data_IF_560075818409
#
_entry.id   IF_560075818409
#
_cell.length_a   1.000
_cell.length_b   1.000
_cell.length_c   1.000
_cell.angle_alpha   90.00
_cell.angle_beta   90.00
_cell.angle_gamma   90.00
#
_symmetry.space_group_name_H-M   'P 1'
#
loop_
_entity.id
_entity.type
_entity.pdbx_description
1 polymer ?
#
# COMPACT_ATOMS: atom_id res chain seq x y z
N UNK A 1 2.55 -52.56 -27.42
CA UNK A 1 1.34 -52.72 -27.35
C UNK A 1 1.01 -51.62 -28.39
N UNK A 2 0.49 -51.97 -29.75
CA UNK A 2 -0.13 -51.50 -30.86
C UNK A 2 -1.65 -51.04 -30.44
N UNK A 3 -1.72 -49.56 -30.43
CA UNK A 3 -3.02 -48.93 -29.99
C UNK A 3 -3.61 -48.74 -31.22
N UNK A 4 -5.36 -49.51 -31.06
CA UNK A 4 -6.03 -49.87 -32.54
C UNK A 4 -6.27 -48.28 -33.12
N UNK A 5 -6.79 -48.68 -33.95
CA UNK A 5 -6.88 -47.20 -34.63
C UNK A 5 -8.38 -46.54 -34.53
N UNK A 6 -8.89 -47.11 -33.91
CA UNK A 6 -10.31 -46.76 -33.59
C UNK A 6 -10.00 -45.80 -32.55
N UNK A 7 -9.21 -46.14 -31.68
CA UNK A 7 -9.05 -45.27 -30.46
C UNK A 7 -8.47 -43.69 -30.91
N UNK A 8 -8.38 -43.10 -31.91
CA UNK A 8 -7.55 -42.13 -32.89
C UNK A 8 -8.37 -40.78 -32.46
N UNK A 9 -10.36 -40.89 -33.33
CA UNK A 9 -10.33 -39.78 -32.39
C UNK A 9 -10.82 -39.97 -31.39
N UNK A 10 -11.49 -40.93 -30.33
CA UNK A 10 -11.65 -40.81 -28.69
C UNK A 10 -10.13 -40.36 -28.36
N UNK A 11 -8.77 -40.10 -28.13
CA UNK A 11 -8.00 -39.41 -27.93
C UNK A 11 -7.96 -37.79 -28.08
N UNK A 12 -8.17 -37.85 -29.77
CA UNK A 12 -8.29 -36.47 -30.13
C UNK A 12 -9.77 -35.49 -28.84
N UNK A 13 -10.41 -36.24 -29.14
CA UNK A 13 -11.72 -35.71 -28.50
C UNK A 13 -11.26 -35.52 -26.86
N UNK A 14 -10.59 -36.01 -26.14
CA UNK A 14 -10.23 -35.78 -24.91
C UNK A 14 -8.87 -34.86 -24.56
N UNK A 15 -8.56 -34.47 -25.73
CA UNK A 15 -7.81 -33.63 -25.40
C UNK A 15 -8.23 -32.35 -25.44
N UNK A 16 -9.24 -32.11 -26.83
CA UNK A 16 -10.13 -30.85 -26.91
C UNK A 16 -11.13 -30.41 -25.55
N UNK A 17 -11.74 -31.70 -25.35
CA UNK A 17 -12.17 -31.91 -24.08
C UNK A 17 -11.51 -31.09 -23.14
N UNK A 18 -10.33 -31.58 -22.85
CA UNK A 18 -9.78 -30.90 -21.55
C UNK A 18 -9.29 -29.36 -21.67
N UNK A 19 -8.86 -29.05 -22.81
CA UNK A 19 -8.48 -27.45 -22.94
C UNK A 19 -9.75 -26.80 -22.95
N UNK A 20 -10.92 -27.37 -23.90
CA UNK A 20 -11.72 -26.42 -23.50
C UNK A 20 -12.23 -26.37 -21.87
N UNK A 21 -12.41 -27.33 -20.85
CA UNK A 21 -12.96 -27.32 -19.41
C UNK A 21 -11.92 -26.22 -19.06
N UNK A 22 -10.20 -26.65 -19.01
CA UNK A 22 -9.47 -25.40 -18.62
C UNK A 22 -9.88 -24.40 -18.98
N UNK A 23 -10.11 -23.89 -20.10
CA UNK A 23 -10.06 -22.68 -20.62
C UNK A 23 -11.53 -21.85 -20.15
N UNK A 24 -12.89 -22.41 -19.66
CA UNK A 24 -13.60 -22.60 -19.13
C UNK A 24 -13.56 -22.50 -17.86
N UNK A 25 -12.54 -23.15 -17.17
CA UNK A 25 -12.97 -23.21 -15.67
C UNK A 25 -12.12 -21.91 -15.14
N UNK A 26 -11.01 -21.91 -15.96
CA UNK A 26 -9.98 -20.72 -15.72
C UNK A 26 -10.92 -19.60 -15.81
N UNK A 27 -11.40 -19.21 -16.77
CA UNK A 27 -12.38 -18.14 -16.58
C UNK A 27 -13.80 -17.86 -16.60
N UNK A 28 -14.42 -18.76 -15.53
CA UNK A 28 -15.66 -18.63 -15.13
C UNK A 28 -15.42 -18.06 -13.34
N UNK A 29 -14.23 -19.04 -12.98
CA UNK A 29 -14.01 -18.29 -11.37
C UNK A 29 -13.02 -17.31 -11.48
N UNK A 30 -13.16 -16.07 -10.97
CA UNK A 30 -12.06 -14.82 -10.79
C UNK A 30 -11.04 -15.34 -10.09
N UNK A 31 -10.41 -16.45 -10.23
CA UNK A 31 -8.95 -17.15 -9.77
C UNK A 31 -7.90 -16.35 -10.45
N UNK A 32 -7.69 -15.63 -9.52
CA UNK A 32 -6.20 -14.48 -9.72
C UNK A 32 -5.10 -15.19 -9.66
N UNK A 33 -4.24 -15.59 -10.93
CA UNK A 33 -3.40 -17.04 -11.38
C UNK A 33 -2.42 -15.96 -10.35
N UNK A 34 -1.75 -17.09 -9.72
CA UNK A 34 -1.01 -17.18 -8.91
C UNK A 34 0.37 -15.47 -8.75
N UNK A 35 0.31 -15.08 -10.17
CA UNK A 35 1.35 -13.98 -10.30
C UNK A 35 0.64 -12.75 -9.95
N UNK A 36 -0.62 -12.65 -10.23
CA UNK A 36 -1.24 -11.71 -10.11
C UNK A 36 -1.54 -11.55 -9.11
N UNK A 37 -1.95 -12.93 -7.94
CA UNK A 37 -2.28 -12.86 -6.54
C UNK A 37 -1.13 -12.51 -5.77
N UNK A 38 0.13 -12.47 -6.07
CA UNK A 38 1.52 -11.84 -4.82
C UNK A 38 1.32 -10.32 -5.34
N UNK A 39 1.44 -10.55 -6.70
CA UNK A 39 1.24 -8.71 -6.91
C UNK A 39 0.69 -7.92 -6.20
N UNK A 40 -0.56 -8.61 -6.11
CA UNK A 40 -1.63 -8.14 -5.50
C UNK A 40 -1.44 -7.60 -4.22
N UNK A 41 -0.47 -8.87 -3.25
CA UNK A 41 -0.70 -8.90 -2.40
C UNK A 41 0.21 -8.75 -1.42
N UNK A 42 1.92 -7.76 -1.93
CA UNK A 42 2.70 -7.02 -1.93
C UNK A 42 2.39 -5.64 -1.83
N UNK A 43 1.19 -5.62 -3.46
CA UNK A 43 0.77 -3.97 -3.16
C UNK A 43 0.50 -3.39 -1.72
N UNK A 44 -1.27 -4.88 -1.76
CA UNK A 44 -2.02 -4.66 -0.39
C UNK A 44 -1.19 -4.15 0.85
N UNK A 45 -0.16 -5.03 0.98
CA UNK A 45 1.04 -5.25 1.78
C UNK A 45 1.66 -3.51 1.90
N UNK A 46 2.18 -2.84 1.45
CA UNK A 46 2.29 -2.11 1.37
C UNK A 46 1.34 -0.45 1.89
N UNK A 47 0.58 -0.61 0.89
CA UNK A 47 -0.42 0.40 1.15
C UNK A 47 -1.09 -0.12 2.65
N UNK A 48 -0.89 -1.10 3.23
CA UNK A 48 -1.75 -1.51 4.92
C UNK A 48 -1.01 -1.12 5.65
N UNK A 49 0.71 -1.30 5.75
CA UNK A 49 1.53 -0.97 6.54
C UNK A 49 1.80 0.21 5.94
N UNK A 50 1.64 1.47 5.28
CA UNK A 50 1.57 2.81 5.16
C UNK A 50 0.20 3.53 5.60
N UNK A 51 -0.86 2.61 5.69
CA UNK A 51 -2.19 3.22 6.01
C UNK A 51 -2.10 3.18 7.79
N UNK A 52 -1.91 1.88 8.35
CA UNK A 52 -1.02 1.72 9.74
C UNK A 52 0.21 2.47 10.36
N UNK A 53 0.80 3.14 9.90
CA UNK A 53 1.64 4.01 10.02
C UNK A 53 1.22 5.01 10.08
N UNK A 54 0.13 5.74 9.14
CA UNK A 54 -0.17 7.19 8.79
C UNK A 54 -0.69 7.21 10.46
N UNK A 55 -1.57 6.31 11.46
CA UNK A 55 -1.87 6.71 12.84
C UNK A 55 -0.93 7.22 14.15
N UNK A 56 0.40 6.78 13.45
CA UNK A 56 1.69 6.71 13.99
C UNK A 56 2.48 8.15 13.88
N UNK A 57 2.36 8.42 12.43
CA UNK A 57 2.56 9.96 12.28
C UNK A 57 1.74 11.42 12.31
N UNK A 58 0.77 10.83 12.48
CA UNK A 58 -0.19 11.82 13.21
C UNK A 58 -0.22 12.12 14.92
N UNK A 59 0.19 10.85 15.47
CA UNK A 59 0.57 10.74 17.20
C UNK A 59 2.09 11.27 17.33
N UNK A 60 3.38 10.82 16.41
CA UNK A 60 4.30 11.75 16.39
C UNK A 60 4.37 13.30 16.27
N UNK A 61 3.50 13.58 15.60
CA UNK A 61 3.23 15.17 15.56
C UNK A 61 2.46 15.59 16.13
N UNK A 62 1.26 14.87 17.19
CA UNK A 62 0.57 15.43 18.24
C UNK A 62 1.62 15.60 19.61
N UNK A 63 2.55 14.87 19.68
CA UNK A 63 3.06 14.80 20.84
C UNK A 63 4.93 15.60 20.61
N UNK A 64 5.13 16.12 19.77
CA UNK A 64 5.77 16.74 19.02
C UNK A 64 5.77 18.09 19.54
N UNK A 65 6.71 18.67 20.37
CA UNK A 65 6.87 20.13 20.99
C UNK A 65 6.82 21.22 20.00
N UNK A 66 7.49 21.03 19.00
CA UNK A 66 7.94 21.83 18.20
C UNK A 66 6.94 21.67 16.83
N UNK A 67 5.76 21.26 16.89
CA UNK A 67 4.30 20.82 16.30
C UNK A 67 3.71 21.85 15.61
N UNK A 68 3.62 23.26 15.89
CA UNK A 68 2.97 24.46 15.24
C UNK A 68 4.40 25.03 14.01
N UNK A 69 5.73 25.06 14.55
CA UNK A 69 6.89 25.54 13.81
C UNK A 69 7.06 24.66 12.42
N UNK A 70 7.18 23.14 12.97
CA UNK A 70 7.16 22.34 11.91
C UNK A 70 5.86 22.26 11.17
N UNK A 71 4.68 22.60 11.41
CA UNK A 71 3.30 22.74 10.30
C UNK A 71 3.71 23.85 9.70
N UNK A 72 4.36 24.79 10.38
CA UNK A 72 4.33 26.21 9.62
C UNK A 72 5.32 26.13 8.60
N UNK A 73 6.24 25.51 8.95
CA UNK A 73 7.33 25.45 8.06
C UNK A 73 6.85 24.28 6.37
N UNK A 74 6.18 23.38 7.01
CA UNK A 74 5.13 22.87 6.18
C UNK A 74 4.19 23.21 4.98
N UNK A 75 3.92 24.24 6.16
CA UNK A 75 2.48 24.89 5.14
C UNK A 75 3.00 25.81 4.25
N UNK A 76 4.19 26.12 4.75
CA UNK A 76 4.80 27.06 3.69
C UNK A 76 6.13 26.54 2.76
N UNK A 77 6.01 25.37 2.57
CA UNK A 77 6.75 24.19 1.52
C UNK A 77 5.70 24.46 0.63
N UNK A 78 6.43 24.76 -0.84
CA UNK A 78 5.54 24.47 -1.97
C UNK A 78 5.25 22.66 -1.80
N UNK A 79 3.85 22.69 -2.52
CA UNK A 79 2.97 21.14 -2.65
C UNK A 79 3.84 19.77 -2.62
N UNK A 80 5.06 20.21 -3.58
CA UNK A 80 6.40 19.28 -3.87
C UNK A 80 7.26 19.03 -2.99
N UNK A 81 7.54 19.94 -2.29
CA UNK A 81 8.39 19.79 -0.78
C UNK A 81 7.75 19.82 0.37
N UNK A 82 6.76 19.94 0.41
CA UNK A 82 5.71 19.36 1.63
C UNK A 82 5.82 18.00 2.20
N UNK A 83 5.98 17.12 1.50
CA UNK A 83 6.33 15.78 2.15
C UNK A 83 8.02 15.80 2.36
N UNK A 84 9.02 16.46 1.67
CA UNK A 84 10.23 16.36 1.61
C UNK A 84 10.64 17.53 3.61
N UNK A 85 9.66 18.07 3.32
CA UNK A 85 9.71 18.97 4.84
C UNK A 85 9.10 18.36 6.10
N UNK A 86 8.13 17.43 6.14
CA UNK A 86 7.77 16.37 7.01
C UNK A 86 8.45 15.28 7.04
N UNK A 87 9.29 15.07 6.22
CA UNK A 87 10.29 13.89 6.53
C UNK A 87 11.60 14.88 7.48
N UNK A 88 12.00 15.90 7.12
CA UNK A 88 12.87 16.68 8.06
C UNK A 88 12.67 17.01 9.14
N UNK A 89 11.39 16.71 9.42
CA UNK A 89 10.47 16.84 10.84
C UNK A 89 10.74 15.65 11.67
N UNK A 90 10.88 14.81 10.70
CA UNK A 90 11.32 13.40 11.26
C UNK A 90 9.70 12.91 11.46
N UNK A 91 8.57 12.95 11.37
CA UNK A 91 7.19 12.88 11.19
C UNK A 91 7.05 11.45 10.37
N UNK A 92 7.50 10.64 9.36
CA UNK A 92 7.87 9.61 8.29
C UNK A 92 8.41 8.78 8.75
N UNK A 93 9.39 8.91 9.78
CA UNK A 93 10.04 8.10 9.92
C UNK A 93 9.79 7.11 11.25
N UNK A 94 9.37 5.76 10.90
CA UNK A 94 8.91 4.68 11.60
C UNK A 94 9.72 4.30 12.95
N UNK A 95 8.76 3.84 13.98
CA UNK A 95 9.91 3.83 15.50
C UNK A 95 10.49 2.32 15.18
N UNK A 96 12.04 2.75 15.01
CA UNK A 96 12.94 1.72 14.74
C UNK A 96 13.62 1.31 12.81
N UNK A 97 12.88 2.82 12.48
CA UNK A 97 13.84 2.86 11.42
C UNK A 97 14.66 3.72 11.61
N UNK A 98 15.96 3.86 11.02
CA UNK A 98 16.58 5.31 10.81
C UNK A 98 16.63 6.05 10.03
N UNK A 99 15.74 5.55 8.78
CA UNK A 99 15.38 6.93 7.53
C UNK A 99 13.72 6.86 7.14
N UNK A 100 13.90 7.95 6.99
CA UNK A 100 12.04 8.54 7.01
C UNK A 100 11.63 7.66 5.51
N UNK A 101 10.42 7.33 5.57
CA UNK A 101 9.84 6.95 4.51
C UNK A 101 8.96 7.74 3.87
N UNK A 102 9.04 7.84 2.64
CA UNK A 102 8.07 8.79 1.07
C UNK A 102 6.42 8.51 1.30
N UNK A 103 6.14 7.08 1.22
CA UNK A 103 5.18 7.13 1.09
C UNK A 103 4.39 7.00 2.20
N UNK A 104 4.94 7.17 3.66
CA UNK A 104 4.20 7.44 5.17
C UNK A 104 3.53 8.93 4.92
N UNK A 105 5.23 10.16 4.92
CA UNK A 105 4.48 11.18 4.35
C UNK A 105 3.69 11.92 3.67
N UNK A 106 3.50 11.23 3.09
CA UNK A 106 2.50 11.45 1.58
C UNK A 106 1.02 11.34 2.30
N UNK A 107 1.20 9.58 3.09
CA UNK A 107 0.01 9.74 3.02
C UNK A 107 -0.32 10.12 4.52
N UNK A 108 0.46 10.48 5.39
CA UNK A 108 0.11 11.43 6.60
C UNK A 108 0.32 12.93 6.05
N UNK A 109 0.81 13.61 4.93
CA UNK A 109 0.80 14.74 4.45
C UNK A 109 -1.20 14.86 4.41
N UNK A 110 -1.59 14.15 3.23
CA UNK A 110 -2.67 14.00 3.27
C UNK A 110 -3.75 13.99 4.20
N UNK A 111 -4.03 13.11 5.69
CA UNK A 111 -4.84 13.29 6.79
C UNK A 111 -4.30 14.52 8.17
N UNK A 112 -2.92 15.29 7.98
CA UNK A 112 -2.24 16.14 8.52
C UNK A 112 -3.23 17.36 8.44
N UNK A 113 -4.07 17.75 9.03
CA UNK A 113 -4.88 19.29 8.43
C UNK A 113 -3.93 19.90 9.60
N UNK A 114 -3.00 20.40 8.89
CA UNK A 114 -2.66 21.55 8.21
C UNK A 114 -3.30 23.12 8.40
N UNK A 115 -4.41 22.81 8.27
CA UNK A 115 -5.65 23.97 8.49
C UNK A 115 -5.99 24.37 9.97
N UNK A 116 -6.58 23.19 10.56
CA UNK A 116 -6.82 23.21 11.63
C UNK A 116 -5.50 24.19 13.12
N UNK A 117 -6.74 24.97 13.45
CA UNK A 117 -5.58 25.72 14.51
C UNK A 117 -5.46 24.83 15.64
N UNK A 118 -3.44 24.71 15.95
CA UNK A 118 -2.83 24.39 17.11
C UNK A 118 -4.34 23.95 18.20
N UNK A 119 -4.70 23.03 18.52
CA UNK A 119 -5.12 22.57 19.99
C UNK A 119 -4.32 23.20 21.13
N UNK A 120 -4.81 23.93 22.43
CA UNK A 120 -4.36 24.48 23.17
C UNK A 120 -3.24 23.39 23.89
N UNK A 121 -1.81 23.61 23.80
CA UNK A 121 -0.84 23.14 24.10
C UNK A 121 -1.50 22.79 26.14
N UNK A 122 -2.00 22.05 26.76
CA UNK A 122 -2.57 21.73 28.31
C UNK A 122 -1.36 21.73 29.01
N UNK A 123 -0.77 22.72 29.55
CA UNK A 123 -0.11 22.87 30.17
C UNK A 123 -0.13 22.53 31.84
N UNK A 124 0.07 20.91 31.79
CA UNK A 124 0.31 20.59 33.00
C UNK A 124 1.49 21.00 34.09
N UNK A 125 1.42 21.91 34.77
CA UNK A 125 1.91 22.80 35.58
C UNK A 125 2.25 21.77 36.82
#
# INVERSE_FOLDING_TARGET
MTAPDWLKPGLVGTVIGAVAITIVGFSWGDWVTGGTAREQADTLAQETVTAAMVPVCLDLARSDPMRRSKIETIRDATRYRQRDALMEAGWATVPGAEEPDRNIAQACLAELDLEAPAAPEVDEG
#
